data_IF_672116361723
#
_entry.id   IF_672116361723
#
_cell.length_a   1.000
_cell.length_b   1.000
_cell.length_c   1.000
_cell.angle_alpha   90.00
_cell.angle_beta   90.00
_cell.angle_gamma   90.00
#
_symmetry.space_group_name_H-M   'P 1'
#
loop_
_entity.id
_entity.type
_entity.pdbx_description
1 polymer ?
#
# COMPACT_ATOMS: atom_id res chain seq x y z
N UNK A 1 17.04 -24.71 -12.69
CA UNK A 1 16.64 -24.04 -11.72
C UNK A 1 17.84 -23.41 -11.11
N UNK A 2 17.97 -22.14 -10.57
CA UNK A 2 19.62 -21.79 -9.92
C UNK A 2 19.40 -21.58 -8.60
N UNK A 3 19.83 -21.69 -8.03
CA UNK A 3 20.31 -21.74 -6.48
C UNK A 3 21.27 -20.64 -6.41
N UNK A 4 21.05 -19.38 -5.85
CA UNK A 4 21.57 -18.15 -5.69
C UNK A 4 21.64 -18.19 -4.00
N UNK A 5 22.63 -18.15 -3.07
CA UNK A 5 21.78 -18.38 -1.68
C UNK A 5 22.76 -16.57 -1.40
N UNK A 6 21.80 -16.23 -0.75
CA UNK A 6 22.31 -14.54 0.15
C UNK A 6 23.84 -14.44 0.62
N UNK A 7 24.23 -13.12 0.02
CA UNK A 7 25.36 -12.53 -0.14
C UNK A 7 26.30 -12.52 1.23
N UNK A 8 25.50 -12.48 2.57
CA UNK A 8 26.43 -12.52 3.84
C UNK A 8 26.31 -13.93 4.16
N UNK A 9 27.92 -14.49 4.34
CA UNK A 9 28.66 -15.22 4.49
C UNK A 9 28.27 -15.28 5.85
N UNK A 10 27.05 -16.17 6.21
CA UNK A 10 26.28 -16.60 7.86
C UNK A 10 26.03 -17.78 7.16
N UNK A 11 26.53 -18.88 7.70
CA UNK A 11 26.36 -20.27 7.17
C UNK A 11 25.27 -20.73 7.86
N UNK A 12 24.08 -20.04 8.77
CA UNK A 12 22.83 -20.43 9.10
C UNK A 12 22.32 -19.71 8.28
N UNK A 13 22.28 -18.63 8.02
CA UNK A 13 21.45 -18.43 6.45
C UNK A 13 21.86 -18.89 5.29
N UNK A 14 22.65 -19.15 5.00
CA UNK A 14 23.00 -20.05 3.67
C UNK A 14 22.43 -21.87 3.66
N UNK A 15 22.27 -22.05 4.91
CA UNK A 15 21.57 -23.14 5.76
C UNK A 15 20.70 -23.70 5.45
N UNK A 16 19.26 -22.44 5.64
CA UNK A 16 18.20 -21.67 5.44
C UNK A 16 18.10 -21.74 4.11
N UNK A 17 18.76 -20.80 3.19
CA UNK A 17 18.15 -20.82 1.79
C UNK A 17 18.25 -22.38 0.86
N UNK A 18 19.33 -22.58 1.40
CA UNK A 18 19.27 -24.29 1.24
C UNK A 18 17.97 -25.56 0.99
N UNK A 19 17.87 -25.35 2.07
CA UNK A 19 16.30 -25.40 2.61
C UNK A 19 15.38 -25.39 2.09
N UNK A 20 15.42 -24.27 1.77
CA UNK A 20 14.09 -23.04 0.50
C UNK A 20 14.15 -24.06 -0.62
N UNK A 21 15.54 -24.07 -1.06
CA UNK A 21 15.73 -24.66 -2.52
C UNK A 21 15.22 -25.75 -2.44
N UNK A 22 15.35 -26.41 -1.22
CA UNK A 22 15.55 -28.04 -1.44
C UNK A 22 13.97 -28.04 -1.45
N UNK A 23 13.23 -27.32 -0.41
CA UNK A 23 11.35 -27.19 -0.77
C UNK A 23 11.06 -27.23 -2.21
N UNK A 24 11.99 -25.78 -2.57
CA UNK A 24 11.07 -25.14 -4.32
C UNK A 24 11.34 -26.94 -5.35
N UNK A 25 12.47 -27.50 -5.25
CA UNK A 25 12.94 -28.92 -6.10
C UNK A 25 11.58 -29.89 -5.92
N UNK A 26 11.80 -30.31 -4.47
CA UNK A 26 10.70 -31.07 -4.06
C UNK A 26 9.10 -30.51 -4.46
N UNK A 27 8.30 -29.72 -4.51
CA UNK A 27 7.04 -28.82 -5.01
C UNK A 27 7.50 -29.34 -6.74
N UNK A 28 8.16 -28.63 -7.18
CA UNK A 28 8.45 -28.58 -8.60
C UNK A 28 8.21 -30.31 -9.40
N UNK A 29 8.59 -31.21 -8.37
CA UNK A 29 8.97 -32.88 -8.80
C UNK A 29 7.61 -33.39 -8.48
N UNK A 30 6.92 -32.76 -7.52
CA UNK A 30 6.00 -33.36 -6.99
C UNK A 30 4.05 -32.69 -8.30
N UNK A 31 4.40 -31.89 -8.37
CA UNK A 31 3.72 -30.92 -9.36
C UNK A 31 3.96 -31.41 -11.09
N UNK A 32 5.08 -31.98 -11.39
CA UNK A 32 5.45 -32.56 -12.75
C UNK A 32 4.74 -34.10 -12.15
N UNK A 33 4.57 -34.19 -11.21
CA UNK A 33 4.27 -35.75 -11.06
C UNK A 33 3.26 -35.96 -10.73
N UNK A 34 2.15 -34.85 -10.29
CA UNK A 34 0.90 -34.83 -10.17
C UNK A 34 0.25 -33.56 -11.16
N UNK A 35 0.40 -33.61 -12.34
CA UNK A 35 0.23 -31.99 -13.30
C UNK A 35 -1.31 -31.82 -12.71
N UNK A 36 -2.67 -32.74 -12.67
CA UNK A 36 -3.62 -32.48 -11.69
C UNK A 36 -3.64 -31.10 -10.57
N UNK A 37 -2.47 -32.01 -9.63
CA UNK A 37 -2.64 -30.92 -8.81
C UNK A 37 -1.73 -29.94 -8.70
N UNK A 38 -1.60 -29.68 -10.32
CA UNK A 38 -0.71 -27.52 -10.13
C UNK A 38 -1.80 -26.93 -10.65
N UNK A 39 -1.28 -26.40 -9.06
CA UNK A 39 -2.42 -24.75 -9.73
C UNK A 39 -2.37 -23.94 -10.64
N UNK A 40 -3.63 -24.37 -10.89
CA UNK A 40 -4.11 -24.07 -13.11
C UNK A 40 -3.73 -22.64 -12.97
N UNK A 41 -2.93 -22.66 -13.84
CA UNK A 41 -2.29 -21.45 -14.18
C UNK A 41 -3.36 -20.61 -15.35
N UNK A 42 -4.41 -21.13 -15.36
CA UNK A 42 -5.24 -20.64 -16.75
C UNK A 42 -6.77 -20.79 -15.97
N UNK A 43 -6.90 -20.92 -14.82
CA UNK A 43 -8.57 -20.74 -14.47
C UNK A 43 -8.61 -19.20 -13.54
N UNK A 44 -9.07 -18.99 -14.64
CA UNK A 44 -9.54 -17.17 -14.61
C UNK A 44 -10.72 -17.35 -13.23
N UNK A 45 -11.05 -18.16 -12.53
CA UNK A 45 -11.83 -18.43 -11.22
C UNK A 45 -11.13 -18.24 -9.61
N UNK A 46 -11.19 -17.31 -9.36
CA UNK A 46 -11.57 -17.02 -7.83
C UNK A 46 -10.03 -17.23 -7.02
N UNK A 47 -8.95 -17.32 -7.34
CA UNK A 47 -7.79 -17.71 -6.67
C UNK A 47 -7.61 -16.30 -5.77
N UNK A 48 -8.48 -15.82 -4.44
CA UNK A 48 -7.88 -14.92 -3.92
C UNK A 48 -5.85 -15.25 -3.37
N UNK A 49 -5.33 -14.20 -3.53
CA UNK A 49 -3.85 -14.33 -3.13
C UNK A 49 -3.74 -13.82 -1.64
N UNK A 50 -4.69 -13.98 -1.18
CA UNK A 50 -5.39 -13.91 0.13
C UNK A 50 -4.70 -14.84 1.14
N UNK A 51 -3.96 -15.66 1.07
CA UNK A 51 -3.83 -16.80 1.40
C UNK A 51 -2.29 -16.93 2.59
N UNK A 52 -2.56 -17.60 3.85
CA UNK A 52 -1.35 -18.13 4.25
C UNK A 52 0.03 -18.66 3.40
N UNK A 53 1.08 -18.38 3.48
CA UNK A 53 2.11 -19.25 2.86
C UNK A 53 2.50 -20.33 2.98
N UNK A 54 2.09 -21.68 2.32
CA UNK A 54 1.55 -23.08 2.26
C UNK A 54 3.04 -23.44 3.45
N UNK A 55 2.93 -24.05 3.94
CA UNK A 55 3.71 -25.36 4.76
C UNK A 55 3.97 -26.53 3.94
N UNK A 56 3.18 -26.69 2.91
CA UNK A 56 3.29 -27.80 2.12
C UNK A 56 4.52 -28.07 1.82
N UNK A 57 5.06 -29.19 2.11
CA UNK A 57 6.99 -29.51 1.84
C UNK A 57 6.63 -31.17 1.38
N UNK A 58 6.50 -31.94 0.26
CA UNK A 58 6.27 -33.14 -0.08
C UNK A 58 7.17 -33.78 0.41
N UNK A 59 7.75 -33.61 2.03
CA UNK A 59 9.18 -35.03 2.34
C UNK A 59 9.48 -36.61 1.45
N UNK A 60 8.59 -36.82 1.13
CA UNK A 60 8.51 -37.97 0.28
C UNK A 60 9.27 -37.81 -1.02
N UNK A 61 9.08 -36.88 -1.71
CA UNK A 61 9.97 -37.12 -2.69
C UNK A 61 11.59 -35.99 -2.74
N UNK A 62 11.91 -35.99 -1.75
CA UNK A 62 13.55 -35.72 -1.11
C UNK A 62 13.82 -37.04 -1.72
N UNK A 63 14.42 -37.14 -3.01
CA UNK A 63 15.37 -38.32 -3.55
C UNK A 63 16.53 -38.36 -2.92
N UNK A 64 17.37 -39.39 -3.43
CA UNK A 64 18.79 -39.34 -2.93
C UNK A 64 19.72 -38.62 -4.19
N UNK A 65 19.05 -37.92 -5.35
CA UNK A 65 19.48 -37.25 -5.92
C UNK A 65 19.53 -35.96 -5.19
N UNK A 66 18.16 -35.38 -4.57
CA UNK A 66 18.37 -34.35 -3.98
C UNK A 66 19.47 -33.97 -2.71
N UNK A 67 19.37 -35.15 -1.48
CA UNK A 67 20.27 -35.34 -1.25
C UNK A 67 22.01 -35.30 -0.99
N UNK A 68 22.58 -35.99 -2.36
CA UNK A 68 23.97 -36.29 -3.00
C UNK A 68 24.17 -34.40 -3.36
N UNK A 69 22.83 -33.55 -3.48
CA UNK A 69 23.09 -32.62 -4.13
C UNK A 69 23.66 -31.33 -2.88
N UNK A 70 22.74 -31.31 -2.38
CA UNK A 70 22.88 -30.81 -0.77
C UNK A 70 24.12 -31.15 -0.39
N UNK A 71 24.65 -32.47 -0.10
CA UNK A 71 25.92 -32.53 0.40
C UNK A 71 26.77 -32.17 -0.34
N UNK A 72 26.82 -32.30 -1.87
CA UNK A 72 28.04 -31.59 -2.58
C UNK A 72 27.92 -29.91 -2.00
N UNK A 73 26.92 -29.26 -1.83
CA UNK A 73 26.56 -28.15 -1.51
C UNK A 73 27.32 -27.84 -0.61
N UNK A 74 27.34 -28.50 0.16
CA UNK A 74 27.40 -28.23 1.67
C UNK A 74 29.08 -28.56 1.97
N UNK A 75 29.12 -29.25 1.29
CA UNK A 75 30.71 -29.60 1.08
C UNK A 75 32.09 -28.64 -0.29
N UNK A 76 31.38 -27.93 -0.64
CA UNK A 76 31.33 -26.98 -1.45
C UNK A 76 31.83 -25.31 -0.99
N UNK A 77 30.37 -25.61 -0.09
CA UNK A 77 30.52 -24.30 1.27
C UNK A 77 31.52 -24.28 2.06
N UNK A 78 31.74 -25.64 2.69
CA UNK A 78 32.79 -25.90 3.64
C UNK A 78 34.25 -25.67 3.21
N UNK A 79 34.15 -25.66 1.55
CA UNK A 79 35.60 -25.77 1.04
C UNK A 79 35.73 -24.26 0.39
N UNK A 80 35.02 -23.03 0.48
CA UNK A 80 34.81 -21.55 0.29
C UNK A 80 35.72 -21.52 1.22
N UNK A 81 36.93 -20.64 0.81
CA UNK A 81 37.64 -19.69 1.51
C UNK A 81 36.75 -18.62 1.60
N UNK A 82 36.68 -17.78 3.18
CA UNK A 82 36.08 -16.48 3.26
C UNK A 82 37.15 -15.82 2.72
N UNK A 83 36.99 -14.98 1.47
CA UNK A 83 37.57 -14.06 0.61
C UNK A 83 37.20 -13.20 1.98
N UNK A 84 37.46 -12.66 2.90
CA UNK A 84 37.55 -11.70 3.45
C UNK A 84 37.37 -9.91 2.57
N UNK A 85 35.99 -10.38 1.91
CA UNK A 85 35.42 -9.24 1.05
C UNK A 85 35.86 -7.38 1.59
N UNK A 86 36.82 -7.20 1.46
CA UNK A 86 36.75 -5.91 1.96
C UNK A 86 35.52 -5.03 1.51
N UNK A 87 34.70 -4.54 2.78
CA UNK A 87 33.74 -3.96 2.89
C UNK A 87 33.66 -2.54 2.04
N UNK A 88 32.86 -2.74 0.70
CA UNK A 88 32.71 -1.51 0.26
C UNK A 88 32.65 0.17 0.34
N UNK A 89 32.84 0.00 2.09
CA UNK A 89 33.12 1.06 2.91
C UNK A 89 34.34 1.18 3.55
N UNK A 90 34.87 2.37 3.55
CA UNK A 90 36.08 2.46 4.53
C UNK A 90 35.86 2.33 5.66
N UNK A 91 37.07 2.01 6.31
CA UNK A 91 36.88 1.90 7.68
C UNK A 91 36.45 3.37 8.52
N UNK A 92 36.55 4.44 8.46
CA UNK A 92 35.68 6.08 8.57
C UNK A 92 34.53 6.10 8.19
N UNK A 93 33.87 5.41 7.12
CA UNK A 93 32.56 5.51 6.59
C UNK A 93 31.46 4.53 7.66
N UNK A 94 32.35 3.85 7.93
CA UNK A 94 31.49 2.75 8.80
C UNK A 94 31.36 3.11 10.46
N UNK A 95 32.23 3.86 10.58
CA UNK A 95 32.40 4.51 11.84
C UNK A 95 31.61 5.36 12.10
N UNK A 96 31.58 6.22 11.09
CA UNK A 96 30.73 7.63 10.88
C UNK A 96 29.44 7.15 10.86
N UNK A 97 29.06 6.15 10.08
CA UNK A 97 27.71 5.33 9.73
C UNK A 97 26.94 5.14 11.41
N UNK A 98 28.35 4.31 12.54
CA UNK A 98 27.70 3.96 14.02
C UNK A 98 27.54 5.21 14.82
N UNK A 99 28.50 6.08 14.37
CA UNK A 99 28.23 7.08 15.17
C UNK A 99 26.99 8.09 14.75
N UNK A 100 26.70 8.05 13.47
CA UNK A 100 25.26 8.67 13.02
C UNK A 100 23.94 8.22 13.98
N UNK A 101 24.14 6.49 13.68
CA UNK A 101 22.97 5.65 14.20
C UNK A 101 22.84 6.30 15.52
N UNK A 102 23.47 5.91 16.44
CA UNK A 102 24.20 6.52 17.67
C UNK A 102 23.41 7.24 17.90
N UNK A 103 23.36 8.66 17.39
CA UNK A 103 23.33 10.32 18.13
C UNK A 103 22.30 10.45 17.88
N UNK A 104 21.69 10.26 18.69
CA UNK A 104 20.23 10.56 19.81
C UNK A 104 19.50 11.70 19.80
N UNK A 105 20.18 12.89 18.94
CA UNK A 105 19.94 14.48 18.33
C UNK A 105 19.54 14.45 17.19
N UNK A 106 19.64 13.61 15.97
CA UNK A 106 19.77 13.72 14.86
C UNK A 106 18.32 12.36 14.64
N UNK A 107 17.68 12.54 13.84
CA UNK A 107 16.61 11.31 12.88
C UNK A 107 16.78 11.56 11.58
N UNK A 108 16.78 10.76 10.99
CA UNK A 108 17.70 10.37 9.55
C UNK A 108 16.18 9.55 8.92
N UNK A 109 15.71 10.55 7.95
CA UNK A 109 14.77 9.99 7.01
C UNK A 109 14.76 9.85 5.65
N UNK A 110 14.04 8.75 4.88
CA UNK A 110 14.33 9.12 3.42
C UNK A 110 12.99 10.55 3.31
N UNK A 111 14.04 11.55 2.14
CA UNK A 111 12.44 12.33 1.41
C UNK A 111 11.27 11.96 1.06
N UNK A 112 9.89 12.81 1.14
CA UNK A 112 8.93 12.32 0.80
C UNK A 112 8.79 11.84 -0.71
N UNK A 113 9.71 12.78 -1.63
CA UNK A 113 10.20 12.87 -3.19
C UNK A 113 11.39 12.87 -3.22
N UNK A 114 12.07 12.40 -4.62
CA UNK A 114 13.26 12.64 -4.75
C UNK A 114 14.38 11.46 -4.69
N UNK A 115 13.99 10.85 -3.90
CA UNK A 115 15.03 9.35 -3.47
C UNK A 115 16.20 10.11 -2.15
N UNK A 116 16.31 11.44 -2.32
CA UNK A 116 16.96 11.75 -0.78
C UNK A 116 17.62 11.56 0.15
N UNK A 117 18.09 11.13 1.06
CA UNK A 117 18.23 11.13 2.62
C UNK A 117 18.46 12.71 3.78
N UNK A 118 17.00 12.61 4.58
CA UNK A 118 17.30 13.52 5.07
C UNK A 118 17.30 13.97 6.48
N UNK A 119 18.62 14.74 7.02
CA UNK A 119 19.12 14.50 8.42
C UNK A 119 18.79 15.36 8.94
N UNK A 120 17.99 15.75 10.18
CA UNK A 120 17.32 17.04 10.86
C UNK A 120 17.70 16.38 12.52
N UNK A 121 17.81 17.95 13.38
CA UNK A 121 17.65 17.84 14.34
C UNK A 121 16.71 16.60 15.19
N UNK A 122 16.63 15.95 16.34
CA UNK A 122 15.56 15.14 17.22
C UNK A 122 14.62 15.71 17.41
N UNK A 123 14.96 17.36 17.82
CA UNK A 123 13.92 18.30 18.68
C UNK A 123 12.97 18.69 17.19
N UNK A 124 13.44 19.05 16.41
CA UNK A 124 12.45 19.41 15.23
C UNK A 124 11.58 18.83 14.57
N UNK A 125 12.33 17.08 14.36
CA UNK A 125 11.46 16.02 14.20
C UNK A 125 10.07 15.66 15.12
N UNK A 126 10.50 16.08 16.19
CA UNK A 126 9.26 16.20 17.97
C UNK A 126 8.53 17.36 17.39
N UNK A 127 9.10 18.29 17.12
CA UNK A 127 8.10 19.61 16.83
C UNK A 127 7.21 19.24 15.82
N UNK A 128 7.53 18.74 14.41
CA UNK A 128 7.08 18.78 13.69
C UNK A 128 5.95 17.89 13.54
N UNK A 129 5.86 16.32 14.16
CA UNK A 129 5.03 15.55 14.93
C UNK A 129 4.24 15.88 15.65
N UNK A 130 4.45 16.80 16.65
CA UNK A 130 3.24 17.52 17.66
C UNK A 130 2.62 19.09 17.00
N UNK A 131 3.14 18.99 15.58
CA UNK A 131 2.13 20.39 14.92
C UNK A 131 1.35 19.43 14.36
N UNK A 132 1.61 18.32 13.80
CA UNK A 132 1.08 17.56 12.81
C UNK A 132 0.01 16.91 13.46
N UNK A 133 0.20 16.35 15.17
CA UNK A 133 -0.48 15.64 16.04
C UNK A 133 -1.55 16.43 16.31
N UNK A 134 -1.25 18.02 16.55
CA UNK A 134 -2.13 18.65 17.56
C UNK A 134 -3.60 19.45 16.32
N UNK A 135 -3.60 19.07 14.89
CA UNK A 135 -4.50 18.96 14.83
C UNK A 135 -6.10 17.91 14.76
N UNK A 136 -6.39 18.91 15.69
CA UNK A 136 -7.59 17.88 16.42
C UNK A 136 -8.90 17.57 16.02
N UNK A 137 -8.97 18.17 14.52
CA UNK A 137 -10.21 17.16 13.76
C UNK A 137 -9.95 16.24 13.03
N UNK A 138 -8.52 15.90 12.94
CA UNK A 138 -7.97 14.78 12.57
C UNK A 138 -7.01 14.02 13.23
N UNK A 139 -6.84 13.86 14.14
CA UNK A 139 -6.16 12.82 15.46
C UNK A 139 -6.78 13.38 16.84
N UNK A 140 -6.97 12.20 17.53
CA UNK A 140 -7.20 12.32 18.71
C UNK A 140 -5.91 11.73 20.01
N UNK A 141 -5.64 11.89 20.73
CA UNK A 141 -4.62 11.34 21.95
C UNK A 141 -5.34 10.78 22.52
N UNK A 142 -5.24 9.37 23.05
CA UNK A 142 -5.61 8.21 23.78
C UNK A 142 -5.20 7.72 25.28
N UNK A 143 -6.01 8.09 26.12
CA UNK A 143 -5.33 7.64 27.68
C UNK A 143 -5.14 6.38 27.86
N UNK A 144 -5.46 5.65 26.96
CA UNK A 144 -5.30 4.01 27.17
C UNK A 144 -4.29 3.43 26.47
N UNK A 145 -4.12 2.48 25.81
CA UNK A 145 -3.97 1.30 24.56
C UNK A 145 -5.27 0.56 24.34
N UNK A 146 -5.81 0.94 22.98
CA UNK A 146 -7.03 0.64 22.18
C UNK A 146 -6.77 -0.78 21.98
N UNK A 147 -5.77 -1.43 21.92
CA UNK A 147 -5.50 -2.60 20.86
C UNK A 147 -6.23 -3.42 21.19
N UNK A 148 -6.38 -4.19 22.45
CA UNK A 148 -7.29 -5.50 22.45
C UNK A 148 -8.96 -5.03 22.06
N UNK A 149 -9.28 -3.99 22.80
CA UNK A 149 -10.51 -3.09 22.10
C UNK A 149 -11.03 -3.84 21.12
N UNK A 150 -9.79 -2.91 20.38
CA UNK A 150 -10.05 -3.10 18.51
C UNK A 150 -9.98 -4.30 18.18
N UNK A 151 -8.42 -5.13 18.27
CA UNK A 151 -8.83 -6.95 17.95
C UNK A 151 -9.88 -7.69 18.02
N UNK A 152 -10.83 -7.41 18.90
CA UNK A 152 -11.97 -8.19 19.40
C UNK A 152 -12.90 -7.72 18.86
N UNK A 153 -12.68 -6.24 18.16
CA UNK A 153 -13.91 -5.65 17.00
C UNK A 153 -13.75 -6.53 15.96
N UNK A 154 -12.59 -6.52 15.17
CA UNK A 154 -11.97 -7.22 14.12
C UNK A 154 -12.28 -8.29 14.65
N UNK A 155 -12.09 -9.55 15.50
CA UNK A 155 -12.53 -10.61 15.60
C UNK A 155 -13.58 -11.10 15.19
N UNK A 156 -14.79 -10.13 16.07
CA UNK A 156 -16.17 -10.45 15.66
C UNK A 156 -16.38 -10.20 14.30
N UNK A 157 -16.36 -8.85 13.72
CA UNK A 157 -16.61 -8.98 12.39
C UNK A 157 -16.40 -9.71 11.35
N UNK A 158 -14.93 -10.55 11.83
CA UNK A 158 -14.34 -11.45 10.60
C UNK A 158 -15.18 -13.21 10.70
N UNK A 159 -15.65 -13.17 12.16
CA UNK A 159 -16.57 -14.24 12.76
C UNK A 159 -18.02 -14.35 12.32
N UNK A 160 -18.43 -12.92 12.12
CA UNK A 160 -20.16 -13.14 11.64
C UNK A 160 -19.63 -13.17 10.06
N UNK A 161 -18.67 -12.59 9.02
CA UNK A 161 -18.31 -12.83 7.55
C UNK A 161 -18.04 -14.21 7.60
N UNK A 162 -17.33 -15.02 8.35
CA UNK A 162 -17.22 -16.49 8.60
C UNK A 162 -18.35 -17.42 8.46
N UNK A 163 -18.76 -16.97 9.13
CA UNK A 163 -20.32 -17.48 9.74
C UNK A 163 -21.38 -17.66 8.35
N UNK A 164 -21.46 -16.32 7.68
CA UNK A 164 -22.18 -15.52 6.39
C UNK A 164 -21.95 -16.56 5.05
N UNK A 165 -20.74 -17.10 5.42
CA UNK A 165 -20.27 -17.54 4.24
C UNK A 165 -19.76 -16.55 3.07
N UNK A 166 -19.68 -15.59 3.84
CA UNK A 166 -18.97 -14.42 2.63
C UNK A 166 -17.63 -14.46 2.63
N UNK A 167 -16.80 -15.33 3.77
CA UNK A 167 -15.54 -15.48 3.97
C UNK A 167 -15.37 -16.83 3.65
N UNK A 168 -14.34 -17.58 3.33
CA UNK A 168 -13.88 -19.15 3.07
C UNK A 168 -13.38 -18.90 3.90
N UNK A 169 -12.87 -20.39 4.45
CA UNK A 169 -11.88 -20.93 5.31
C UNK A 169 -10.67 -20.16 5.14
N UNK A 170 -9.93 -20.27 4.10
CA UNK A 170 -8.63 -19.62 3.66
C UNK A 170 -8.55 -18.23 3.93
N UNK A 171 -9.29 -17.43 3.51
CA UNK A 171 -9.54 -15.93 3.71
C UNK A 171 -9.52 -15.50 5.36
N UNK A 172 -10.96 -16.26 5.95
CA UNK A 172 -11.04 -15.96 7.18
C UNK A 172 -9.84 -16.20 8.18
N UNK A 173 -8.95 -17.80 8.09
CA UNK A 173 -7.76 -17.50 8.47
C UNK A 173 -6.61 -16.73 8.32
N UNK A 174 -6.70 -16.11 6.76
CA UNK A 174 -5.37 -15.46 6.58
C UNK A 174 -5.98 -14.31 7.16
N UNK A 175 -7.11 -13.39 7.10
CA UNK A 175 -7.32 -12.15 7.68
C UNK A 175 -7.12 -12.67 9.49
N UNK A 176 -7.44 -13.34 10.37
CA UNK A 176 -6.72 -13.39 11.38
C UNK A 176 -5.68 -13.58 11.62
N UNK A 177 -5.05 -11.96 12.50
CA UNK A 177 -4.09 -11.87 13.04
C UNK A 177 -3.90 -11.91 14.55
N UNK A 178 -3.45 -13.35 15.43
CA UNK A 178 -3.18 -13.77 16.17
C UNK A 178 -2.06 -12.59 17.15
N UNK A 179 -1.36 -12.44 16.42
CA UNK A 179 -0.38 -11.26 17.27
C UNK A 179 -0.06 -9.84 16.83
N UNK A 180 -1.20 -9.11 16.66
CA UNK A 180 -0.93 -8.15 16.00
C UNK A 180 0.04 -7.41 16.32
N UNK A 181 0.77 -6.22 15.65
CA UNK A 181 1.49 -5.13 15.83
C UNK A 181 1.15 -3.68 16.08
N UNK A 182 1.44 -3.07 17.08
CA UNK A 182 1.08 -1.74 17.27
C UNK A 182 1.48 -0.82 15.99
N UNK A 183 0.69 0.18 15.28
CA UNK A 183 1.00 0.51 14.25
C UNK A 183 1.68 1.93 15.23
N UNK A 184 2.50 2.52 14.24
CA UNK A 184 3.29 3.52 14.57
C UNK A 184 3.26 4.30 13.43
N UNK A 185 3.22 5.95 13.89
CA UNK A 185 3.35 7.23 13.61
C UNK A 185 4.92 7.46 12.93
N UNK A 186 5.21 8.11 11.48
CA UNK A 186 6.77 8.83 11.34
C UNK A 186 6.10 9.45 10.59
N UNK A 187 6.87 10.31 10.16
CA UNK A 187 6.92 11.77 8.79
C UNK A 187 7.80 11.62 8.17
N UNK A 188 7.73 11.91 6.65
CA UNK A 188 8.73 12.02 5.55
C UNK A 188 8.86 13.60 5.75
N UNK A 189 9.96 14.21 5.03
CA UNK A 189 9.79 15.57 4.67
C UNK A 189 9.68 16.06 3.10
N UNK A 190 8.92 16.63 3.43
CA UNK A 190 8.93 17.31 2.15
C UNK A 190 9.55 18.27 1.13
N UNK A 191 10.73 17.65 0.71
CA UNK A 191 11.99 18.72 0.18
C UNK A 191 11.95 19.44 -1.03
N UNK A 192 10.86 18.82 -1.96
CA UNK A 192 11.17 19.36 -3.06
C UNK A 192 10.31 20.60 -3.28
N UNK A 193 9.45 21.43 -2.76
CA UNK A 193 8.64 22.14 -2.49
C UNK A 193 9.62 23.71 -1.79
N UNK A 194 10.42 22.78 -1.15
CA UNK A 194 11.11 23.57 -0.06
C UNK A 194 12.58 23.34 0.43
N UNK A 195 13.43 23.49 -0.63
CA UNK A 195 14.93 22.87 -0.51
C UNK A 195 15.74 23.75 0.14
N UNK A 196 15.06 25.75 0.17
CA UNK A 196 15.12 26.50 0.67
C UNK A 196 14.74 26.34 2.30
N UNK A 197 14.04 26.12 3.05
CA UNK A 197 13.55 26.05 4.07
C UNK A 197 14.66 24.69 4.68
N UNK A 198 14.77 25.31 6.27
CA UNK A 198 15.52 24.62 6.87
C UNK A 198 14.80 23.35 7.64
N UNK A 199 13.40 23.63 7.79
CA UNK A 199 12.17 23.40 8.90
C UNK A 199 11.36 22.46 7.79
N UNK A 200 11.45 21.41 6.65
CA UNK A 200 10.88 20.92 5.75
C UNK A 200 9.23 20.16 6.36
N UNK A 201 8.25 21.12 5.82
CA UNK A 201 6.85 20.01 6.19
C UNK A 201 7.19 18.94 6.22
N UNK A 202 5.97 18.06 7.24
CA UNK A 202 6.17 16.45 7.11
C UNK A 202 4.84 16.22 6.53
N UNK A 203 5.38 14.68 5.94
CA UNK A 203 4.36 14.15 5.14
C UNK A 203 3.86 12.78 6.30
N UNK A 204 2.59 12.94 7.01
CA UNK A 204 2.20 11.96 8.05
C UNK A 204 2.22 10.55 7.45
N UNK A 205 3.09 9.16 8.22
CA UNK A 205 2.54 8.14 7.55
C UNK A 205 2.39 7.40 8.64
N UNK A 206 1.44 6.34 8.76
CA UNK A 206 1.06 5.03 9.94
C UNK A 206 1.57 4.16 9.54
N UNK A 207 2.68 3.51 9.84
CA UNK A 207 3.24 2.12 9.64
C UNK A 207 2.10 1.40 10.26
N UNK A 208 1.30 0.17 9.24
CA UNK A 208 0.39 -0.53 10.11
C UNK A 208 0.78 -1.93 9.27
N UNK A 209 1.74 -2.16 9.14
CA UNK A 209 2.45 -3.36 8.70
C UNK A 209 2.23 -4.36 10.11
N UNK A 210 1.30 -5.53 9.58
CA UNK A 210 1.28 -6.34 10.72
C UNK A 210 0.40 -6.11 11.51
N UNK A 211 -0.26 -5.18 11.42
CA UNK A 211 -1.59 -4.33 12.57
C UNK A 211 -2.69 -5.09 12.65
N UNK A 212 -3.60 -4.93 13.31
CA UNK A 212 -4.93 -5.97 13.41
C UNK A 212 -5.71 -5.46 11.84
N UNK A 213 -5.53 -4.42 11.65
CA UNK A 213 -6.10 -3.85 10.25
C UNK A 213 -5.63 -4.29 8.92
N UNK A 214 -4.12 -4.28 9.13
CA UNK A 214 -3.43 -4.47 7.75
C UNK A 214 -3.57 -5.65 6.96
N UNK A 215 -4.12 -6.94 7.58
CA UNK A 215 -4.69 -8.08 6.53
C UNK A 215 -6.09 -7.69 5.51
N UNK A 216 -6.75 -6.82 6.80
CA UNK A 216 -8.18 -6.57 6.60
C UNK A 216 -8.44 -5.31 5.35
N UNK A 217 -7.27 -4.35 5.29
CA UNK A 217 -6.93 -3.24 4.03
C UNK A 217 -6.61 -4.06 3.26
N UNK A 218 -5.83 -5.21 2.94
CA UNK A 218 -5.18 -5.89 2.08
C UNK A 218 -6.31 -6.38 0.94
N UNK A 219 -7.60 -7.24 1.88
CA UNK A 219 -8.61 -7.56 1.55
C UNK A 219 -9.75 -7.31 0.54
N UNK A 220 -9.91 -5.80 1.30
CA UNK A 220 -10.79 -4.27 1.20
C UNK A 220 -10.45 -3.96 -0.10
N UNK A 221 -8.96 -3.53 -0.37
CA UNK A 221 -8.42 -3.01 -1.46
C UNK A 221 -8.34 -3.96 -2.71
N UNK A 222 -8.31 -5.64 -2.35
CA UNK A 222 -8.29 -6.62 -3.48
C UNK A 222 -10.09 -6.44 -3.64
N UNK A 223 -10.76 -6.22 -3.01
CA UNK A 223 -12.16 -6.03 -3.74
C UNK A 223 -12.55 -4.84 -4.33
N UNK A 224 -12.16 -3.84 -3.95
CA UNK A 224 -12.21 -2.65 -4.76
C UNK A 224 -11.22 -2.36 -5.88
N UNK A 225 -10.55 -2.90 -6.05
CA UNK A 225 -9.44 -2.87 -7.56
C UNK A 225 -10.05 -2.77 -8.61
N UNK A 226 -11.05 -3.24 -9.00
CA UNK A 226 -11.75 -3.94 -10.00
C UNK A 226 -12.82 -2.87 -10.35
N UNK A 227 -13.11 -2.04 -9.62
CA UNK A 227 -14.50 -0.79 -9.89
C UNK A 227 -13.05 0.13 -9.76
N UNK A 228 -12.14 0.58 -9.72
CA UNK A 228 -10.71 1.53 -9.57
C UNK A 228 -10.69 1.08 -10.92
N UNK A 229 -10.30 0.71 -11.45
CA UNK A 229 -9.91 0.58 -12.49
C UNK A 229 -10.63 0.19 -13.79
N UNK A 230 -12.30 0.20 -13.69
CA UNK A 230 -13.54 0.50 -14.41
C UNK A 230 -13.89 1.57 -14.56
N UNK A 231 -12.89 2.68 -13.91
CA UNK A 231 -14.03 4.05 -13.90
C UNK A 231 -13.23 4.71 -14.84
N UNK A 232 -13.79 5.82 -15.75
CA UNK A 232 -13.47 6.53 -17.27
C UNK A 232 -12.40 7.03 -16.45
N UNK A 233 -11.91 7.89 -15.75
CA UNK A 233 -11.21 8.50 -15.58
C UNK A 233 -9.32 8.63 -15.00
N UNK A 234 -9.44 6.86 -14.60
CA UNK A 234 -8.55 6.23 -14.10
C UNK A 234 -7.14 6.27 -15.04
N UNK A 235 -6.18 6.77 -14.84
CA UNK A 235 -4.91 6.23 -15.36
C UNK A 235 -3.87 5.27 -14.52
N UNK A 236 -3.74 4.68 -15.23
CA UNK A 236 -2.95 3.55 -14.77
C UNK A 236 -1.24 3.81 -14.83
N UNK A 237 -0.88 4.03 -15.67
CA UNK A 237 0.83 4.94 -15.56
C UNK A 237 0.66 5.71 -16.85
N UNK A 238 2.28 6.09 -17.20
CA UNK A 238 2.84 7.33 -17.76
C UNK A 238 2.57 6.46 -19.27
N UNK A 239 2.79 5.04 -19.46
CA UNK A 239 3.06 4.74 -20.67
C UNK A 239 0.91 5.21 -21.56
N UNK A 240 -0.09 5.07 -20.27
CA UNK A 240 -1.32 5.67 -20.86
C UNK A 240 -1.31 6.71 -21.52
N UNK A 241 -0.63 7.68 -20.57
CA UNK A 241 -0.75 8.90 -20.99
C UNK A 241 -0.11 9.08 -22.32
N UNK A 242 1.41 8.98 -22.71
CA UNK A 242 1.84 8.88 -23.69
C UNK A 242 1.20 8.81 -24.80
N UNK A 243 0.66 7.31 -24.45
CA UNK A 243 -0.45 7.08 -25.77
C UNK A 243 -1.51 7.83 -26.19
N UNK A 244 -2.29 8.39 -25.05
CA UNK A 244 -3.32 9.20 -25.27
C UNK A 244 -2.58 10.65 -25.88
N UNK A 245 -1.74 11.26 -25.41
CA UNK A 245 -1.16 12.66 -26.12
C UNK A 245 -0.34 12.10 -27.67
N UNK A 246 0.20 10.89 -28.30
CA UNK A 246 0.34 10.71 -29.33
C UNK A 246 -0.78 10.28 -30.56
N UNK A 247 -2.19 9.75 -29.78
CA UNK A 247 -3.46 9.90 -30.83
C UNK A 247 -4.09 10.80 -30.56
N UNK A 248 -3.73 12.23 -30.10
CA UNK A 248 -4.71 13.10 -29.93
C UNK A 248 -3.99 13.75 -31.28
N UNK A 249 -5.20 14.68 -31.58
CA UNK A 249 -5.19 15.53 -32.63
C UNK A 249 -5.38 16.57 -32.19
N UNK A 250 -4.14 17.66 -32.51
CA UNK A 250 -3.63 18.52 -32.16
C UNK A 250 -4.70 19.86 -32.80
N UNK A 251 -5.76 20.54 -32.40
CA UNK A 251 -6.28 21.51 -33.18
C UNK A 251 -5.98 22.92 -32.48
N UNK A 252 -5.88 24.28 -33.05
CA UNK A 252 -5.15 25.69 -32.23
C UNK A 252 -6.13 25.95 -30.94
N UNK A 253 -7.42 25.39 -30.94
CA UNK A 253 -8.05 25.77 -29.74
C UNK A 253 -7.93 24.67 -28.46
N UNK A 254 -6.97 23.58 -28.20
CA UNK A 254 -6.73 22.57 -27.23
C UNK A 254 -5.71 23.08 -26.19
N UNK A 255 -5.88 23.05 -25.11
CA UNK A 255 -5.37 23.72 -23.52
C UNK A 255 -4.69 22.60 -22.81
N UNK A 256 -3.35 22.46 -22.43
CA UNK A 256 -2.98 21.17 -21.69
C UNK A 256 -2.78 21.25 -20.64
N UNK A 257 -4.24 20.46 -19.08
CA UNK A 257 -4.06 21.35 -18.23
C UNK A 257 -3.56 20.02 -17.17
N UNK A 258 -2.84 20.53 -16.15
CA UNK A 258 -2.84 19.66 -14.96
C UNK A 258 -3.06 20.18 -13.77
N UNK A 259 -3.66 19.68 -13.07
CA UNK A 259 -4.00 19.52 -11.40
C UNK A 259 -4.00 19.05 -10.34
N UNK A 260 -3.92 19.29 -8.76
CA UNK A 260 -3.23 18.92 -8.17
C UNK A 260 -4.55 18.55 -6.97
N UNK A 261 -5.20 17.78 -6.24
CA UNK A 261 -5.79 17.81 -4.95
C UNK A 261 -5.23 17.77 -3.67
N UNK A 262 -5.56 18.90 -2.99
CA UNK A 262 -4.84 18.87 -2.03
C UNK A 262 -5.06 18.01 -0.64
N UNK A 263 -4.21 17.54 -0.44
CA UNK A 263 -4.73 16.08 0.85
C UNK A 263 -5.29 15.67 0.70
N UNK A 264 -5.86 15.38 -0.02
CA UNK A 264 -6.85 13.90 -0.32
C UNK A 264 -7.50 13.08 0.20
N UNK A 265 -6.52 12.41 1.04
CA UNK A 265 -5.91 11.35 1.59
C UNK A 265 -7.06 12.00 3.27
N UNK A 266 -6.41 13.08 3.71
CA UNK A 266 -6.95 13.22 4.98
C UNK A 266 -8.33 13.65 5.48
N UNK A 267 -8.63 14.43 3.86
CA UNK A 267 -9.93 15.09 3.90
C UNK A 267 -11.43 14.53 3.45
N UNK A 268 -11.09 13.10 3.35
CA UNK A 268 -12.30 12.50 2.79
C UNK A 268 -13.17 11.99 4.12
N UNK A 269 -14.43 12.76 4.24
CA UNK A 269 -14.91 12.62 4.97
C UNK A 269 -15.60 10.97 5.26
N UNK A 270 -15.71 10.31 6.35
CA UNK A 270 -15.60 8.84 5.69
C UNK A 270 -17.35 8.47 5.33
N UNK A 271 -18.17 8.81 5.73
CA UNK A 271 -19.75 8.56 5.29
C UNK A 271 -19.27 9.09 3.75
N UNK A 272 -19.08 10.09 3.11
CA UNK A 272 -19.24 10.37 1.51
C UNK A 272 -17.96 9.28 0.75
N UNK A 273 -16.82 9.25 1.54
CA UNK A 273 -15.97 7.70 1.02
C UNK A 273 -16.77 6.57 0.89
N UNK A 274 -17.82 6.50 2.34
CA UNK A 274 -18.83 4.96 1.94
C UNK A 274 -19.66 5.24 0.94
N UNK A 275 -20.22 6.38 0.91
CA UNK A 275 -21.65 6.31 0.02
C UNK A 275 -20.98 6.32 -1.23
N UNK A 276 -19.62 6.87 -1.66
CA UNK A 276 -18.73 6.56 -3.31
C UNK A 276 -18.86 4.97 -3.16
N UNK A 277 -17.99 4.19 -2.35
CA UNK A 277 -17.64 3.49 -2.60
C UNK A 277 -19.28 2.18 -2.36
N UNK A 278 -19.83 2.50 -2.06
CA UNK A 278 -20.86 1.95 -2.44
C UNK A 278 -21.72 1.86 -3.52
N UNK A 279 -21.92 3.33 -4.00
CA UNK A 279 -22.12 3.60 -5.45
C UNK A 279 -21.53 2.61 -6.29
N UNK A 280 -20.22 2.27 -6.27
CA UNK A 280 -19.54 1.44 -7.47
C UNK A 280 -19.88 0.17 -7.09
N UNK A 281 -19.73 -0.62 -5.55
CA UNK A 281 -20.19 -1.77 -5.50
C UNK A 281 -21.68 -2.04 -6.20
N UNK A 282 -22.18 -1.64 -6.54
CA UNK A 282 -23.76 -1.45 -6.47
C UNK A 282 -24.14 -1.56 -8.31
N UNK A 283 -23.10 -1.04 -8.66
CA UNK A 283 -22.83 -1.10 -10.07
C UNK A 283 -22.93 -2.76 -10.65
N UNK A 284 -22.31 -3.47 -9.64
CA UNK A 284 -21.91 -4.88 -9.96
C UNK A 284 -22.60 -5.80 -9.49
N UNK A 285 -23.55 -6.42 -10.36
CA UNK A 285 -24.29 -7.03 -10.35
C UNK A 285 -24.76 -8.86 -9.84
N UNK A 286 -22.74 -9.30 -10.07
CA UNK A 286 -22.42 -10.59 -9.34
C UNK A 286 -22.22 -10.21 -7.82
N UNK A 287 -22.28 -8.85 -7.17
CA UNK A 287 -22.02 -8.91 -5.76
C UNK A 287 -23.09 -9.12 -5.01
N UNK A 288 -23.45 -10.25 -3.63
CA UNK A 288 -24.87 -9.94 -3.07
C UNK A 288 -24.52 -8.98 -2.48
N UNK A 289 -26.10 -8.33 -2.22
CA UNK A 289 -26.15 -7.22 -0.85
C UNK A 289 -25.19 -7.26 0.36
N UNK A 290 -24.85 -8.94 0.97
CA UNK A 290 -24.56 -9.06 1.89
C UNK A 290 -23.11 -8.77 1.58
N UNK A 291 -22.19 -9.21 0.52
CA UNK A 291 -21.10 -9.01 0.63
C UNK A 291 -20.64 -7.20 0.29
N UNK A 292 -21.90 -6.51 -0.17
CA UNK A 292 -21.24 -5.34 -0.23
C UNK A 292 -21.59 -4.69 1.56
N UNK A 293 -22.66 -5.02 2.21
CA UNK A 293 -22.69 -4.63 3.65
C UNK A 293 -21.42 -4.93 4.40
N UNK A 294 -20.64 -6.46 4.07
CA UNK A 294 -19.69 -6.66 4.43
C UNK A 294 -18.31 -5.55 4.02
N UNK A 295 -18.45 -5.61 2.82
CA UNK A 295 -16.93 -4.53 2.46
C UNK A 295 -17.39 -3.26 2.98
N UNK A 296 -18.00 -2.33 3.08
CA UNK A 296 -18.54 -1.09 3.86
C UNK A 296 -18.20 -1.10 5.32
N UNK A 297 -18.67 -2.10 6.08
CA UNK A 297 -18.42 -2.20 7.33
C UNK A 297 -17.30 -2.69 7.32
N UNK A 298 -16.40 -3.10 6.66
CA UNK A 298 -14.48 -3.35 6.74
C UNK A 298 -14.15 -2.28 6.84
N UNK A 299 -14.61 -1.45 5.99
CA UNK A 299 -13.57 -0.12 5.53
C UNK A 299 -14.32 0.75 6.54
N UNK A 300 -15.67 0.68 7.02
CA UNK A 300 -15.80 1.53 8.19
C UNK A 300 -14.67 1.49 9.40
N UNK A 301 -14.66 -0.01 9.98
CA UNK A 301 -13.90 -0.12 11.11
C UNK A 301 -12.69 -0.23 10.81
N UNK A 302 -11.95 -0.01 9.63
CA UNK A 302 -10.50 0.29 9.34
C UNK A 302 -10.33 1.64 9.51
N UNK A 303 -11.42 2.46 9.63
CA UNK A 303 -11.28 3.98 9.55
C UNK A 303 -11.19 4.60 10.75
N UNK A 304 -12.85 3.83 11.85
CA UNK A 304 -12.69 4.15 13.20
C UNK A 304 -11.63 4.01 13.68
N UNK A 305 -10.94 2.53 13.47
CA UNK A 305 -10.32 2.22 14.34
C UNK A 305 -9.06 2.39 14.20
N UNK A 306 -8.38 3.30 13.14
CA UNK A 306 -7.01 3.43 13.12
C UNK A 306 -6.31 3.94 14.48
N UNK A 307 -5.92 3.61 14.92
CA UNK A 307 -4.59 3.74 15.95
C UNK A 307 -3.27 3.59 15.66
N UNK A 308 -2.52 4.55 16.65
CA UNK A 308 -1.11 4.28 16.20
C UNK A 308 -0.45 4.90 17.33
N UNK A 309 0.82 4.61 18.09
CA UNK A 309 1.61 4.81 19.14
C UNK A 309 2.87 5.99 18.22
N UNK A 310 2.73 7.28 18.96
CA UNK A 310 3.98 7.71 18.79
C UNK A 310 4.59 8.26 19.96
N UNK A 311 6.00 8.86 20.85
CA UNK A 311 6.07 8.98 21.87
C UNK A 311 5.39 8.92 23.40
N UNK A 312 5.69 7.22 23.23
CA UNK A 312 5.00 7.01 24.67
C UNK A 312 3.40 7.55 24.40
N UNK A 313 2.63 8.31 23.66
CA UNK A 313 1.44 7.79 23.57
C UNK A 313 0.46 6.82 22.52
N UNK A 314 -0.55 7.19 22.91
CA UNK A 314 -1.89 6.49 21.38
C UNK A 314 -2.62 7.51 21.02
N UNK A 315 -3.11 7.48 19.76
CA UNK A 315 -3.56 8.44 19.25
C UNK A 315 -4.42 7.66 17.79
N UNK A 316 -5.79 7.95 17.89
CA UNK A 316 -6.80 7.85 16.78
C UNK A 316 -6.75 8.93 15.55
N UNK A 317 -6.83 8.47 14.45
CA UNK A 317 -7.00 8.92 13.29
C UNK A 317 -8.69 9.35 13.01
N UNK A 318 -9.63 10.30 13.04
CA UNK A 318 -10.63 10.82 13.10
C UNK A 318 -11.16 11.00 11.88
N UNK A 319 -10.56 11.32 10.93
CA UNK A 319 -11.22 11.83 9.61
C UNK A 319 -9.77 11.48 8.59
N UNK A 320 -10.54 11.35 7.23
CA UNK A 320 -9.57 10.63 6.18
C UNK A 320 -9.53 9.13 6.20
N UNK A 321 -8.66 8.99 5.78
CA UNK A 321 -7.99 7.76 5.98
C UNK A 321 -6.17 7.49 5.62
N UNK A 322 -5.55 6.54 6.02
CA UNK A 322 -4.12 6.60 7.17
C UNK A 322 -3.80 6.73 6.00
N UNK A 323 -2.49 7.62 5.58
CA UNK A 323 -1.42 7.21 4.65
C UNK A 323 -0.67 6.07 5.37
N UNK A 324 0.00 4.93 4.33
CA UNK A 324 0.08 3.99 4.83
C UNK A 324 -0.74 2.49 4.62
N UNK A 325 -1.92 2.98 5.10
CA UNK A 325 -2.93 1.91 4.80
C UNK A 325 -3.04 1.46 3.18
N UNK A 326 -3.09 -0.12 3.10
CA UNK A 326 -2.96 -0.10 1.59
C UNK A 326 -4.52 -0.35 0.58
N UNK A 327 -6.02 -0.55 1.67
CA UNK A 327 -7.04 0.20 0.45
C UNK A 327 -7.18 1.54 0.21
N UNK A 328 -6.27 2.83 0.76
CA UNK A 328 -6.57 4.06 0.79
C UNK A 328 -6.30 4.41 -0.31
N UNK A 329 -5.52 4.14 -1.61
CA UNK A 329 -5.54 4.72 -2.93
C UNK A 329 -6.80 3.99 -3.65
N UNK A 330 -7.19 3.26 -3.22
CA UNK A 330 -8.46 2.18 -3.86
C UNK A 330 -9.86 2.97 -3.35
N UNK A 331 -9.82 3.27 -2.10
CA UNK A 331 -10.80 4.18 -1.18
C UNK A 331 -11.00 5.67 -2.03
N UNK A 332 -9.90 6.45 -2.18
CA UNK A 332 -9.60 7.40 -2.30
C UNK A 332 -10.18 7.41 -4.07
N UNK A 333 -9.90 6.90 -5.00
CA UNK A 333 -9.81 6.65 -6.25
C UNK A 333 -11.45 6.62 -6.42
N UNK A 334 -12.05 5.89 -5.97
CA UNK A 334 -13.47 5.52 -5.97
C UNK A 334 -14.27 6.78 -5.36
N UNK A 335 -13.57 7.26 -4.30
CA UNK A 335 -14.26 8.84 -3.81
C UNK A 335 -14.44 9.95 -5.40
N UNK A 336 -12.83 10.07 -5.57
CA UNK A 336 -12.82 11.03 -6.65
C UNK A 336 -13.51 10.40 -7.38
N UNK A 337 -13.79 9.14 -8.02
CA UNK A 337 -14.96 8.94 -9.37
C UNK A 337 -16.39 8.91 -9.11
N UNK A 338 -16.61 8.97 -8.18
CA UNK A 338 -17.83 9.40 -8.04
C UNK A 338 -18.32 10.80 -8.07
N UNK A 339 -17.35 11.50 -7.56
CA UNK A 339 -17.33 13.02 -7.82
C UNK A 339 -16.67 13.50 -9.71
N UNK A 340 -16.32 12.81 -10.13
CA UNK A 340 -16.00 13.12 -11.52
C UNK A 340 -17.07 12.84 -12.61
N UNK A 341 -18.00 11.43 -12.06
CA UNK A 341 -18.99 11.29 -12.36
C UNK A 341 -20.07 12.28 -12.62
N UNK A 342 -20.04 12.92 -11.73
CA UNK A 342 -21.23 14.50 -11.23
C UNK A 342 -21.51 15.15 -12.26
N UNK A 343 -19.84 15.83 -12.98
CA UNK A 343 -19.66 16.92 -13.76
C UNK A 343 -18.89 16.47 -15.50
N UNK A 344 -18.27 15.51 -15.36
CA UNK A 344 -17.66 14.98 -16.35
C UNK A 344 -18.75 15.22 -17.74
N UNK A 345 -19.76 14.53 -17.57
CA UNK A 345 -21.16 14.43 -18.65
C UNK A 345 -21.03 15.89 -19.10
N UNK A 346 -21.52 17.13 -17.81
CA UNK A 346 -21.50 18.36 -18.27
C UNK A 346 -20.46 19.09 -19.35
N UNK A 347 -19.25 18.50 -19.14
CA UNK A 347 -17.99 18.93 -19.75
C UNK A 347 -17.68 18.38 -20.87
N UNK A 348 -18.26 17.18 -21.42
CA UNK A 348 -17.71 16.33 -22.72
C UNK A 348 -17.37 16.91 -23.82
N UNK A 349 -18.08 18.13 -24.33
CA UNK A 349 -17.91 18.92 -25.57
C UNK A 349 -16.51 19.44 -25.60
N UNK A 350 -15.84 19.41 -23.92
CA UNK A 350 -14.86 20.31 -23.83
C UNK A 350 -13.62 19.72 -23.05
N UNK A 351 -13.92 18.56 -22.77
CA UNK A 351 -12.93 17.46 -22.40
C UNK A 351 -12.69 16.61 -23.46
N UNK A 352 -11.49 16.87 -24.13
CA UNK A 352 -11.01 15.75 -25.11
C UNK A 352 -11.07 14.68 -24.29
N UNK A 353 -9.96 15.13 -23.21
CA UNK A 353 -9.39 13.37 -22.40
C UNK A 353 -9.35 14.07 -20.98
N UNK A 354 -9.84 13.70 -19.99
CA UNK A 354 -9.77 13.86 -18.33
C UNK A 354 -8.98 12.20 -17.86
N UNK A 355 -8.38 12.81 -17.19
CA UNK A 355 -7.57 10.86 -16.49
C UNK A 355 -6.80 11.94 -15.39
N UNK A 356 -6.68 11.16 -14.45
CA UNK A 356 -5.89 11.05 -13.04
C UNK A 356 -5.57 9.92 -12.60
N UNK A 357 -4.44 10.31 -11.96
CA UNK A 357 -3.18 9.55 -11.32
C UNK A 357 -3.39 9.55 -9.70
N UNK A 358 -4.56 8.94 -9.05
CA UNK A 358 -4.85 9.36 -7.55
C UNK A 358 -5.35 10.78 -7.35
N UNK A 359 -4.06 11.99 -7.08
CA UNK A 359 -4.20 12.95 -6.62
C UNK A 359 -3.59 14.22 -7.78
N UNK A 360 -3.14 13.68 -8.59
CA UNK A 360 -2.29 13.74 -10.29
C UNK A 360 -3.94 13.77 -10.95
N UNK A 361 -3.67 15.00 -11.43
CA UNK A 361 -5.17 15.16 -12.78
C UNK A 361 -4.42 15.83 -13.87
N UNK A 362 -4.62 15.35 -14.90
CA UNK A 362 -4.40 15.53 -16.25
C UNK A 362 -6.04 16.06 -16.82
N UNK A 363 -5.94 16.86 -17.59
CA UNK A 363 -6.88 16.77 -18.97
C UNK A 363 -6.44 17.94 -20.28
N UNK A 364 -7.40 17.61 -21.31
CA UNK A 364 -7.16 18.12 -22.43
C UNK A 364 -8.38 18.95 -22.53
N UNK A 365 -8.49 20.26 -22.53
CA UNK A 365 -9.52 20.84 -23.08
C UNK A 365 -9.30 21.64 -24.22
N UNK A 366 -10.84 21.57 -25.31
CA UNK A 366 -11.25 22.31 -26.03
C UNK A 366 -12.03 23.75 -26.03
N UNK A 367 -11.49 24.84 -25.87
CA UNK A 367 -11.67 26.08 -26.03
C UNK A 367 -10.91 27.18 -25.53
N UNK A 368 -11.16 28.19 -25.46
CA UNK A 368 -10.73 29.03 -24.89
C UNK A 368 -9.96 29.26 -23.60
N UNK A 369 -9.44 30.35 -22.96
CA UNK A 369 -8.64 30.33 -20.81
C UNK A 369 -10.32 30.33 -20.42
N UNK A 370 -11.43 31.24 -20.84
CA UNK A 370 -12.35 31.76 -20.65
C UNK A 370 -13.26 31.00 -20.03
N UNK A 371 -13.52 29.76 -20.91
CA UNK A 371 -14.13 28.45 -20.77
C UNK A 371 -13.61 27.42 -19.62
N UNK A 372 -12.26 27.41 -19.76
CA UNK A 372 -11.57 26.70 -18.54
C UNK A 372 -11.72 27.32 -17.23
N UNK A 373 -11.50 28.50 -17.27
CA UNK A 373 -11.82 29.57 -15.99
C UNK A 373 -13.14 28.96 -15.32
N UNK A 374 -14.29 28.96 -16.16
CA UNK A 374 -15.27 28.95 -15.69
C UNK A 374 -15.92 27.20 -15.30
N UNK A 375 -15.15 26.63 -15.80
CA UNK A 375 -15.04 24.77 -15.55
C UNK A 375 -14.34 24.54 -14.14
N UNK A 376 -13.22 25.43 -13.84
CA UNK A 376 -12.56 25.44 -12.54
C UNK A 376 -13.42 25.89 -11.77
N UNK A 377 -13.87 27.02 -11.69
CA UNK A 377 -14.64 27.77 -10.73
C UNK A 377 -15.83 26.77 -10.23
N UNK A 378 -16.30 26.29 -11.37
CA UNK A 378 -17.40 25.07 -11.46
C UNK A 378 -17.39 24.39 -10.63
N UNK A 379 -15.89 23.57 -10.66
CA UNK A 379 -15.28 22.55 -10.05
C UNK A 379 -14.81 22.75 -8.44
N UNK A 380 -14.46 24.06 -7.94
CA UNK A 380 -14.24 24.69 -6.79
C UNK A 380 -15.69 25.07 -5.41
N UNK A 381 -16.80 24.99 -6.61
CA UNK A 381 -17.61 25.17 -5.58
C UNK A 381 -18.50 24.16 -5.95
N UNK A 382 -18.45 22.67 -6.79
CA UNK A 382 -18.94 21.08 -6.67
C UNK A 382 -18.33 20.30 -5.64
N UNK A 383 -16.65 21.21 -5.46
CA UNK A 383 -15.83 20.34 -4.71
C UNK A 383 -15.58 20.04 -3.48
N UNK A 384 -16.81 20.56 -2.40
CA UNK A 384 -16.45 21.08 -1.18
C UNK A 384 -17.99 20.16 -0.80
#
# INVERSE_FOLDING_TARGET
MKYAPTTNMNLFEMYIDLQKFKKNLCLKKYFLKNPIDRPNTFQFYHHTNLKEKSTFYPKSLISQEINTFEQMIMNDLGKLKTSTKSNNLTKKERDTLKELTLNDRIEIKPADKGGGTVIMSAEYYKSESNRILSDENTYKKLNKNPGKDIQDKFAQYLEEGHTLGILNDQEFKYLKIEYPKIPVFYFLPKIQRYIYLFKPPGRPIISGIGSVSSRLSEYIDHQLQPFVTSTTAHLKDTTEILNILNDTRWEDDLLLVTSDVQSLYTIIPHKNGLEATEYFLKKNDTLQPEQIVFILEGIRLILENNYFYFQNDFYMQLNGTAMGSRFAPSYANLFMAFWEESFLPKYQNNLVCYKRYIDDIFFIWKGGIHTLQAFLQDLDQNGR
#
